data_IF_016965462431
#
_entry.id   IF_016965462431
#
_cell.length_a   1.000
_cell.length_b   1.000
_cell.length_c   1.000
_cell.angle_alpha   90.00
_cell.angle_beta   90.00
_cell.angle_gamma   90.00
#
_symmetry.space_group_name_H-M   'P 1'
#
loop_
_entity.id
_entity.type
_entity.pdbx_description
1 polymer ?
#
# COMPACT_ATOMS: atom_id res chain seq x y z
N UNK A 1 0.13 24.97 -14.43
CA UNK A 1 0.15 26.01 -15.75
C UNK A 1 1.87 27.10 -15.34
N UNK A 2 2.79 26.57 -15.27
CA UNK A 2 3.87 27.26 -15.69
C UNK A 2 4.36 27.72 -16.62
N UNK A 3 4.04 29.71 -17.20
CA UNK A 3 4.21 30.40 -18.52
C UNK A 3 5.69 30.18 -18.45
N UNK A 4 6.37 29.25 -19.73
CA UNK A 4 7.90 29.54 -19.96
C UNK A 4 8.33 30.52 -20.77
N UNK A 5 8.64 31.59 -20.15
CA UNK A 5 9.57 33.05 -20.71
C UNK A 5 10.69 32.99 -21.75
N UNK A 6 10.56 33.04 -22.76
CA UNK A 6 11.47 32.76 -23.95
C UNK A 6 12.44 34.02 -23.80
N UNK A 7 13.40 33.52 -23.47
CA UNK A 7 14.64 35.18 -23.66
C UNK A 7 15.57 35.39 -25.11
N UNK A 8 15.18 36.03 -25.67
CA UNK A 8 16.15 36.28 -27.00
C UNK A 8 17.39 37.01 -26.58
N UNK A 9 18.61 36.89 -26.71
CA UNK A 9 20.07 37.66 -26.81
C UNK A 9 20.61 37.19 -27.66
N UNK A 10 20.08 38.34 -28.73
CA UNK A 10 20.95 38.27 -29.72
C UNK A 10 22.06 38.93 -29.84
N UNK A 11 23.73 38.57 -29.98
CA UNK A 11 24.62 39.44 -30.54
C UNK A 11 25.01 39.79 -32.30
N UNK A 12 25.14 40.83 -32.08
CA UNK A 12 25.09 41.83 -33.42
C UNK A 12 27.18 41.44 -33.65
N UNK A 13 27.28 40.90 -34.78
CA UNK A 13 29.02 40.92 -34.87
C UNK A 13 28.81 41.55 -35.75
N UNK A 14 29.71 43.37 -36.53
CA UNK A 14 29.60 43.43 -37.70
C UNK A 14 31.14 43.45 -38.44
N UNK A 15 31.44 42.81 -39.53
CA UNK A 15 32.90 42.42 -40.00
C UNK A 15 32.63 43.14 -41.15
N UNK A 16 33.06 44.04 -41.96
CA UNK A 16 32.96 44.87 -43.23
C UNK A 16 31.59 45.16 -43.60
N UNK A 17 31.26 45.57 -44.67
CA UNK A 17 30.07 45.82 -45.34
C UNK A 17 29.01 44.92 -45.52
N UNK A 18 28.80 44.08 -44.86
CA UNK A 18 27.47 43.36 -44.70
C UNK A 18 27.60 42.95 -43.08
N UNK A 19 26.35 43.16 -43.13
CA UNK A 19 25.98 42.70 -41.56
C UNK A 19 25.39 41.47 -41.52
N UNK A 20 26.01 40.04 -41.47
CA UNK A 20 25.36 38.59 -41.35
C UNK A 20 24.77 38.83 -40.02
N UNK A 21 23.23 38.51 -39.61
CA UNK A 21 22.68 38.27 -38.04
C UNK A 21 23.11 36.68 -37.89
N UNK A 22 23.80 36.06 -36.93
CA UNK A 22 23.89 35.07 -36.93
C UNK A 22 22.74 34.64 -35.31
N UNK A 23 21.52 34.26 -36.05
CA UNK A 23 20.48 33.79 -35.09
C UNK A 23 21.17 32.63 -34.37
N UNK A 24 21.87 32.70 -33.04
CA UNK A 24 22.38 31.11 -32.63
C UNK A 24 20.68 30.38 -31.62
N UNK A 25 19.84 29.74 -32.10
CA UNK A 25 18.43 29.19 -31.52
C UNK A 25 19.72 28.56 -30.15
N UNK A 26 19.26 28.71 -29.22
CA UNK A 26 20.19 27.93 -27.87
C UNK A 26 18.49 26.94 -27.88
N UNK A 27 18.62 25.41 -28.36
CA UNK A 27 17.69 24.75 -27.87
C UNK A 27 17.84 24.85 -26.49
N UNK A 28 17.44 24.91 -25.19
CA UNK A 28 17.25 24.60 -24.51
C UNK A 28 16.54 23.46 -24.47
N UNK A 29 17.28 21.86 -24.46
CA UNK A 29 16.48 20.82 -23.97
C UNK A 29 15.93 20.55 -23.04
N UNK A 30 14.72 20.71 -22.71
CA UNK A 30 13.67 20.23 -22.11
C UNK A 30 14.22 19.14 -21.41
N UNK A 31 15.05 18.78 -20.63
CA UNK A 31 15.08 17.00 -20.53
C UNK A 31 13.76 16.80 -19.52
N UNK A 32 12.18 15.94 -20.76
CA UNK A 32 11.86 15.41 -20.03
C UNK A 32 12.48 14.26 -18.82
N UNK A 33 12.56 14.58 -17.53
CA UNK A 33 12.71 13.41 -16.97
C UNK A 33 11.37 12.23 -16.80
N UNK A 34 11.37 11.48 -17.45
CA UNK A 34 10.53 10.10 -17.76
C UNK A 34 10.46 9.43 -16.20
N UNK A 35 9.12 9.88 -16.07
CA UNK A 35 8.38 9.47 -14.40
C UNK A 35 8.63 8.09 -14.28
N UNK A 36 9.17 7.32 -13.79
CA UNK A 36 8.79 5.87 -13.67
C UNK A 36 7.81 5.31 -12.39
N UNK A 37 6.72 5.13 -12.91
CA UNK A 37 6.03 5.03 -11.56
C UNK A 37 5.83 3.41 -11.13
N UNK A 38 5.12 3.69 -9.73
CA UNK A 38 4.89 2.01 -9.48
C UNK A 38 3.62 1.65 -9.57
N UNK A 39 3.47 0.89 -10.74
CA UNK A 39 2.16 0.18 -11.33
C UNK A 39 0.84 -0.31 -10.12
N UNK A 40 1.51 -0.76 -8.89
CA UNK A 40 0.90 -1.63 -7.72
C UNK A 40 0.55 -0.09 -7.30
N UNK A 41 0.78 1.07 -6.96
CA UNK A 41 0.20 2.29 -6.33
C UNK A 41 -0.50 2.93 -7.17
N UNK A 42 -2.06 3.02 -7.30
CA UNK A 42 -3.06 4.08 -7.61
C UNK A 42 -2.32 5.27 -7.53
N UNK A 43 -2.07 6.19 -8.10
CA UNK A 43 -2.03 7.97 -7.81
C UNK A 43 -0.89 8.05 -7.31
N UNK A 44 0.07 6.79 -7.37
CA UNK A 44 1.43 7.50 -6.35
C UNK A 44 1.94 5.95 -4.98
N UNK A 45 2.77 5.83 -4.66
CA UNK A 45 2.79 5.52 -3.41
C UNK A 45 2.96 6.30 -2.23
N UNK A 46 2.01 6.29 -0.74
CA UNK A 46 1.87 6.74 0.23
C UNK A 46 3.25 7.55 0.25
N UNK A 47 3.05 8.39 0.66
CA UNK A 47 4.22 9.91 1.20
C UNK A 47 4.12 9.76 2.59
N UNK A 48 5.17 10.37 3.26
CA UNK A 48 4.81 10.44 5.23
C UNK A 48 5.30 8.95 5.87
N UNK A 49 5.77 8.44 4.96
CA UNK A 49 6.59 7.04 6.14
C UNK A 49 8.14 7.36 6.53
N UNK A 50 8.58 6.70 7.46
CA UNK A 50 10.24 7.28 7.39
C UNK A 50 10.78 6.99 6.26
N UNK A 51 12.02 8.16 6.44
CA UNK A 51 13.03 7.83 5.15
C UNK A 51 13.95 6.40 5.34
N UNK A 52 13.87 6.43 6.94
CA UNK A 52 14.71 5.01 7.01
C UNK A 52 13.69 3.20 6.67
N UNK A 53 12.65 3.56 6.50
CA UNK A 53 11.93 2.51 5.75
C UNK A 53 12.39 1.76 4.66
N UNK A 54 12.47 0.44 4.44
CA UNK A 54 12.86 -0.25 3.14
C UNK A 54 11.61 0.04 1.97
N UNK A 55 11.92 0.32 1.63
CA UNK A 55 10.88 0.37 -0.04
C UNK A 55 11.05 -1.34 -0.43
N UNK A 56 9.80 -2.32 -0.59
CA UNK A 56 10.24 -3.66 -1.33
C UNK A 56 9.29 -3.50 -2.21
N UNK A 57 9.91 -3.24 -3.81
CA UNK A 57 9.37 -3.97 -4.79
C UNK A 57 8.93 -5.20 -4.75
N UNK A 58 8.19 -5.98 -5.51
CA UNK A 58 7.76 -7.33 -5.93
C UNK A 58 6.74 -7.09 -6.71
N UNK A 59 6.86 -8.44 -7.75
CA UNK A 59 5.80 -8.55 -8.66
C UNK A 59 4.57 -8.44 -8.66
N UNK A 60 4.08 -8.46 -7.18
CA UNK A 60 2.59 -8.65 -7.08
C UNK A 60 2.81 -7.92 -5.55
N UNK A 61 3.41 -6.89 -5.14
CA UNK A 61 3.31 -5.78 -3.92
C UNK A 61 3.92 -4.98 -3.97
N UNK A 62 4.04 -3.95 -3.37
CA UNK A 62 4.74 -2.63 -3.18
C UNK A 62 5.12 -2.70 -1.48
N UNK A 63 5.56 -2.61 -0.57
CA UNK A 63 5.23 -2.50 0.67
C UNK A 63 6.67 -1.38 1.59
N UNK A 64 6.34 -0.69 2.34
CA UNK A 64 7.03 0.39 3.18
C UNK A 64 7.91 -0.12 4.28
N UNK A 65 8.51 -1.26 4.64
CA UNK A 65 8.84 -1.87 5.20
C UNK A 65 9.52 -1.04 7.15
N UNK A 66 8.94 -1.15 8.28
CA UNK A 66 9.51 -0.28 9.17
C UNK A 66 10.15 -1.26 10.11
N UNK A 67 11.85 -1.05 10.19
CA UNK A 67 12.66 -1.43 11.19
C UNK A 67 12.94 -1.43 12.44
N UNK A 68 12.15 -0.04 12.36
CA UNK A 68 11.66 -0.33 13.89
C UNK A 68 10.74 -0.74 14.45
N UNK A 69 9.69 -0.96 14.18
CA UNK A 69 8.05 -1.44 14.50
C UNK A 69 8.32 -3.00 13.98
N UNK A 70 9.24 -3.43 12.75
CA UNK A 70 9.58 -4.78 12.05
C UNK A 70 7.75 -5.31 11.50
N UNK A 71 7.22 -4.09 10.89
CA UNK A 71 6.26 -4.33 9.86
C UNK A 71 6.04 -3.45 9.42
N UNK A 72 5.50 -3.67 7.84
CA UNK A 72 5.24 -2.84 7.01
C UNK A 72 4.41 -1.51 7.50
N UNK A 73 4.36 -0.04 7.21
CA UNK A 73 3.71 0.90 7.78
C UNK A 73 2.55 1.19 6.79
N UNK A 74 2.88 0.18 5.11
CA UNK A 74 1.82 0.39 3.74
C UNK A 74 2.07 -0.54 3.27
N UNK A 75 0.90 -1.34 2.80
CA UNK A 75 1.03 -2.29 1.38
C UNK A 75 0.25 -2.27 0.52
N UNK A 76 0.68 -2.18 -1.02
CA UNK A 76 0.07 -1.58 -2.12
C UNK A 76 -0.11 -3.01 -3.34
N UNK A 77 -0.88 -3.14 -3.51
CA UNK A 77 -1.04 -4.34 -4.68
C UNK A 77 -2.23 -4.13 -5.50
N UNK A 78 -2.25 -4.66 -6.40
CA UNK A 78 -3.23 -4.62 -7.42
C UNK A 78 -3.93 -6.08 -7.71
N UNK A 79 -5.19 -6.51 -7.67
CA UNK A 79 -6.06 -7.79 -7.33
C UNK A 79 -6.46 -8.32 -8.92
N UNK A 80 -6.75 -8.71 -10.14
CA UNK A 80 -7.17 -9.01 -11.32
C UNK A 80 -7.74 -10.27 -10.90
N UNK A 81 -8.92 -10.66 -11.60
CA UNK A 81 -9.56 -12.17 -11.61
C UNK A 81 -8.56 -13.41 -12.08
N UNK A 82 -7.47 -12.54 -13.00
CA UNK A 82 -6.66 -13.59 -13.22
C UNK A 82 -5.26 -13.95 -12.26
N UNK A 83 -5.34 -13.16 -11.01
CA UNK A 83 -4.51 -13.22 -10.07
C UNK A 83 -5.30 -14.14 -8.98
N UNK A 84 -5.93 -14.70 -8.59
CA UNK A 84 -6.98 -15.04 -7.57
C UNK A 84 -6.66 -16.61 -7.98
N UNK A 85 -6.81 -17.21 -6.82
CA UNK A 85 -6.45 -18.86 -7.46
C UNK A 85 -6.62 -19.59 -6.37
N UNK A 86 -6.93 -20.90 -6.08
CA UNK A 86 -7.32 -21.74 -5.15
C UNK A 86 -5.75 -21.85 -4.47
N UNK A 87 -5.76 -21.63 -2.82
CA UNK A 87 -4.97 -21.34 -2.02
C UNK A 87 -4.54 -22.31 -1.29
N UNK A 88 -5.77 -23.75 -1.33
CA UNK A 88 -5.61 -24.76 -0.51
C UNK A 88 -4.21 -25.24 0.08
N UNK A 89 -4.13 -25.55 -1.56
CA UNK A 89 -2.80 -26.81 -1.52
C UNK A 89 -1.72 -25.88 -1.46
N UNK A 90 -1.48 -24.42 -1.21
CA UNK A 90 -0.41 -23.65 -1.83
C UNK A 90 0.12 -23.66 -0.27
N UNK A 91 1.56 -23.69 -0.06
CA UNK A 91 2.24 -23.42 1.54
C UNK A 91 2.13 -22.20 1.83
N UNK A 92 2.48 -22.26 3.07
CA UNK A 92 1.75 -20.64 3.82
C UNK A 92 3.52 -20.97 4.97
N UNK A 93 3.79 -21.53 4.74
CA UNK A 93 5.35 -21.76 5.35
C UNK A 93 6.62 -20.38 5.28
N UNK A 94 6.24 -19.47 6.24
CA UNK A 94 6.90 -18.19 6.68
C UNK A 94 8.20 -18.56 5.59
N UNK A 95 8.98 -17.29 4.92
CA UNK A 95 9.88 -16.97 3.98
C UNK A 95 10.98 -15.66 4.71
N UNK A 96 12.35 -16.04 4.97
CA UNK A 96 12.88 -15.06 4.67
C UNK A 96 13.14 -13.60 4.16
N UNK A 97 12.97 -13.12 4.64
CA UNK A 97 12.98 -12.06 3.06
C UNK A 97 15.07 -11.15 3.49
N UNK A 98 15.72 -11.47 2.42
CA UNK A 98 16.85 -10.98 2.18
C UNK A 98 17.11 -9.77 2.30
N UNK A 99 16.42 -8.94 2.23
CA UNK A 99 16.21 -7.49 1.73
C UNK A 99 16.24 -7.30 3.17
N UNK A 100 15.66 -7.71 3.94
CA UNK A 100 15.35 -7.07 5.34
C UNK A 100 15.68 -8.33 6.01
N UNK A 101 16.81 -8.77 6.49
CA UNK A 101 16.97 -9.80 7.41
C UNK A 101 16.46 -9.95 9.23
N UNK A 102 16.49 -8.58 9.14
CA UNK A 102 16.11 -8.38 10.69
C UNK A 102 14.13 -8.16 11.02
N UNK A 103 13.40 -8.86 10.29
CA UNK A 103 12.29 -8.81 10.79
C UNK A 103 11.84 -9.75 11.96
N UNK A 104 10.83 -9.71 12.32
CA UNK A 104 10.13 -11.40 13.33
C UNK A 104 10.06 -12.31 12.47
N UNK A 105 10.64 -13.12 13.16
CA UNK A 105 10.45 -14.16 12.94
C UNK A 105 9.57 -15.30 13.48
N UNK A 106 9.63 -16.53 13.29
CA UNK A 106 8.13 -17.39 13.44
C UNK A 106 8.16 -17.74 14.93
N UNK A 107 9.22 -17.57 15.44
CA UNK A 107 10.10 -17.91 17.11
C UNK A 107 8.95 -16.44 17.88
N UNK A 108 9.44 -15.44 17.15
CA UNK A 108 8.66 -14.23 18.22
C UNK A 108 7.22 -14.19 18.06
N UNK A 109 6.40 -15.02 17.44
CA UNK A 109 5.11 -15.50 17.57
C UNK A 109 4.76 -16.07 18.34
N UNK A 110 5.39 -17.05 18.74
CA UNK A 110 5.71 -17.96 19.88
C UNK A 110 4.00 -17.26 20.78
N UNK A 111 3.31 -18.87 21.68
CA UNK A 111 2.45 -17.73 22.50
C UNK A 111 1.42 -16.71 22.08
N UNK A 112 1.36 -16.13 20.70
CA UNK A 112 0.71 -15.24 20.66
C UNK A 112 -0.88 -15.60 20.47
N UNK A 113 -1.08 -16.90 20.00
CA UNK A 113 -2.75 -17.29 19.80
C UNK A 113 -3.18 -17.48 21.52
N UNK A 114 -2.54 -17.65 22.90
CA UNK A 114 -2.65 -17.13 24.05
C UNK A 114 -3.70 -15.72 24.15
N UNK A 115 -2.59 -14.98 23.66
CA UNK A 115 -3.08 -13.42 23.37
C UNK A 115 -4.18 -13.21 22.54
N UNK A 116 -5.03 -14.24 21.79
CA UNK A 116 -5.65 -14.20 21.19
C UNK A 116 -5.26 -13.30 19.74
N UNK A 117 -3.81 -13.23 19.39
CA UNK A 117 -3.15 -12.93 18.16
C UNK A 117 -2.64 -14.46 17.38
N UNK A 118 -2.41 -13.69 15.90
CA UNK A 118 -2.48 -14.60 14.82
C UNK A 118 -1.09 -14.00 14.10
N UNK A 119 -0.15 -14.79 13.78
CA UNK A 119 0.82 -14.41 12.55
C UNK A 119 -0.43 -14.19 10.98
N UNK A 120 -0.50 -13.04 10.62
CA UNK A 120 -0.97 -13.05 9.50
C UNK A 120 -0.16 -12.17 8.53
N UNK A 121 -1.29 -11.81 6.99
CA UNK A 121 -0.56 -11.42 5.98
C UNK A 121 -1.26 -9.82 5.61
N UNK A 122 -0.43 -8.99 5.34
CA UNK A 122 -1.02 -7.60 5.19
C UNK A 122 -1.84 -8.04 3.74
N UNK A 123 -0.93 -8.72 2.80
CA UNK A 123 -1.00 -8.97 1.02
C UNK A 123 -1.92 -10.17 1.35
N UNK A 124 -2.69 -11.08 1.29
CA UNK A 124 -3.05 -12.12 1.32
C UNK A 124 -3.01 -12.96 -0.08
N UNK A 125 -2.56 -14.26 0.46
CA UNK A 125 -2.08 -15.19 -0.64
C UNK A 125 -3.52 -15.59 -1.47
N UNK A 126 -4.68 -15.29 -1.32
CA UNK A 126 -5.51 -16.44 -1.93
C UNK A 126 -6.11 -14.95 -3.43
N UNK A 127 -5.07 -14.01 -3.13
CA UNK A 127 -5.82 -12.73 -4.18
C UNK A 127 -4.61 -13.40 -4.96
N UNK A 128 -3.09 -14.35 -4.99
CA UNK A 128 -2.11 -14.06 -5.68
C UNK A 128 -1.79 -15.22 -5.94
N UNK A 129 -3.07 -16.38 -5.80
CA UNK A 129 -2.72 -17.92 -5.92
C UNK A 129 -3.03 -18.41 -7.53
N UNK A 130 -3.16 -17.65 -8.19
CA UNK A 130 -3.20 -17.93 -9.22
C UNK A 130 -2.25 -17.41 -10.66
N UNK A 131 -1.26 -17.02 -9.58
CA UNK A 131 0.05 -15.82 -10.07
C UNK A 131 1.83 -16.79 -10.06
N UNK A 132 2.13 -17.11 -10.72
CA UNK A 132 4.15 -17.87 -10.10
C UNK A 132 4.23 -17.00 -9.16
N UNK A 133 4.04 -15.60 -8.30
CA UNK A 133 4.57 -15.56 -7.42
C UNK A 133 4.08 -15.39 -6.05
N UNK A 134 3.00 -15.94 -6.27
CA UNK A 134 2.18 -16.42 -4.92
C UNK A 134 2.91 -16.84 -3.60
N UNK A 135 4.34 -17.42 -3.48
CA UNK A 135 5.02 -17.62 -2.51
C UNK A 135 5.80 -16.36 -1.76
N UNK A 136 5.76 -15.31 -2.62
CA UNK A 136 6.04 -14.03 -2.17
C UNK A 136 5.48 -13.38 -1.13
N UNK A 137 4.10 -13.51 -1.08
CA UNK A 137 3.58 -12.97 0.54
C UNK A 137 3.71 -14.00 1.70
N UNK A 138 4.80 -14.65 1.61
CA UNK A 138 4.54 -15.75 2.56
C UNK A 138 6.06 -14.75 3.41
N UNK A 139 6.54 -14.16 2.59
CA UNK A 139 7.86 -13.24 3.06
C UNK A 139 7.56 -12.85 4.41
N UNK A 140 8.31 -12.83 5.64
CA UNK A 140 8.15 -12.20 7.23
C UNK A 140 8.24 -10.61 7.09
N UNK A 141 8.51 -9.87 6.21
CA UNK A 141 8.39 -8.58 5.92
C UNK A 141 6.45 -8.17 5.23
N UNK A 142 5.88 -9.32 5.30
CA UNK A 142 4.34 -8.80 5.04
C UNK A 142 3.83 -9.69 6.10
N UNK A 143 4.00 -10.26 7.40
CA UNK A 143 3.64 -10.83 8.29
C UNK A 143 3.42 -9.77 9.14
N UNK A 144 2.01 -9.36 10.07
CA UNK A 144 1.21 -8.84 11.04
C UNK A 144 0.73 -10.01 11.90
N UNK A 145 0.80 -9.14 13.22
CA UNK A 145 0.12 -9.77 14.16
C UNK A 145 -0.94 -9.35 14.63
N UNK A 146 -2.36 -10.25 14.06
CA UNK A 146 -3.69 -9.69 14.39
C UNK A 146 -4.21 -10.36 14.90
N UNK A 147 -5.31 -9.80 15.48
CA UNK A 147 -6.35 -10.77 16.04
C UNK A 147 -6.64 -12.05 15.52
N UNK A 148 -7.15 -12.86 16.10
CA UNK A 148 -8.38 -14.25 15.71
C UNK A 148 -9.81 -13.07 15.37
N UNK A 149 -10.21 -12.44 16.44
CA UNK A 149 -12.11 -12.12 15.82
C UNK A 149 -11.93 -11.16 14.50
N UNK A 150 -10.64 -10.23 14.42
CA UNK A 150 -10.31 -9.49 13.41
C UNK A 150 -10.67 -10.25 11.92
N UNK A 151 -9.38 -11.42 12.15
CA UNK A 151 -8.97 -11.84 11.25
C UNK A 151 -10.21 -13.41 10.65
N UNK A 152 -10.86 -13.42 11.71
CA UNK A 152 -12.16 -14.47 11.06
C UNK A 152 -13.58 -13.64 10.76
N UNK A 153 -13.79 -12.47 11.38
CA UNK A 153 -14.68 -11.43 10.85
C UNK A 153 -14.14 -10.74 9.69
N UNK A 154 -14.12 -9.45 10.39
CA UNK A 154 -14.46 -8.03 9.29
C UNK A 154 -13.59 -8.18 8.32
N UNK A 155 -12.37 -8.76 8.88
CA UNK A 155 -11.17 -8.75 7.64
C UNK A 155 -11.61 -9.89 6.19
N UNK A 156 -11.93 -11.10 7.13
CA UNK A 156 -12.36 -12.17 6.33
C UNK A 156 -13.79 -11.94 4.88
N UNK A 157 -14.65 -11.15 5.83
CA UNK A 157 -15.39 -10.56 4.75
C UNK A 157 -14.86 -10.00 3.82
N UNK A 158 -14.57 -8.64 4.01
CA UNK A 158 -14.60 -7.49 3.43
C UNK A 158 -12.82 -8.45 2.26
N UNK A 159 -12.78 -9.37 2.64
CA UNK A 159 -11.47 -9.61 1.41
C UNK A 159 -12.10 -10.82 0.80
N UNK A 160 -13.27 -11.43 0.88
CA UNK A 160 -14.35 -12.27 -0.26
C UNK A 160 -14.96 -11.13 -0.54
N UNK A 161 -15.10 -9.80 -0.05
CA UNK A 161 -16.37 -9.13 -1.02
C UNK A 161 -15.16 -8.46 -2.20
N UNK A 162 -14.10 -7.82 -2.20
CA UNK A 162 -13.45 -7.68 -2.63
C UNK A 162 -12.74 -8.43 -3.64
N UNK A 163 -12.64 -10.34 -3.41
CA UNK A 163 -12.27 -11.54 -4.44
C UNK A 163 -13.74 -11.17 -5.24
N UNK A 164 -15.10 -11.06 -4.50
CA UNK A 164 -16.56 -11.18 -5.44
C UNK A 164 -16.61 -9.81 -6.51
N UNK A 165 -16.21 -8.58 -5.90
CA UNK A 165 -16.08 -7.46 -6.97
C UNK A 165 -14.84 -7.85 -7.94
N UNK A 166 -13.44 -8.80 -8.36
CA UNK A 166 -12.96 -8.82 -9.18
C UNK A 166 -13.53 -9.59 -10.01
N UNK A 167 -14.17 -10.49 -9.50
CA UNK A 167 -14.69 -12.14 -10.14
C UNK A 167 -15.46 -11.30 -10.67
N UNK A 168 -16.55 -9.93 -10.72
CA UNK A 168 -17.50 -9.52 -11.57
C UNK A 168 -17.09 -8.79 -12.90
N UNK A 169 -15.30 -8.95 -12.82
CA UNK A 169 -14.93 -8.62 -14.41
C UNK A 169 -13.81 -6.96 -13.67
N UNK A 170 -14.55 -6.79 -12.09
CA UNK A 170 -13.50 -5.35 -12.09
C UNK A 170 -12.00 -5.88 -11.86
N UNK A 171 -10.88 -4.84 -11.59
CA UNK A 171 -9.96 -4.86 -11.40
C UNK A 171 -9.88 -3.79 -10.35
N UNK A 172 -8.91 -4.19 -9.07
CA UNK A 172 -8.81 -3.16 -8.00
C UNK A 172 -7.49 -2.88 -7.35
N UNK A 173 -6.95 -1.49 -6.93
CA UNK A 173 -5.99 -1.34 -5.96
C UNK A 173 -6.35 -1.56 -4.43
N UNK A 174 -5.44 -2.22 -4.12
CA UNK A 174 -5.63 -2.17 -2.15
C UNK A 174 -4.46 -1.54 -1.92
N UNK A 175 -4.52 -0.54 -0.89
CA UNK A 175 -3.42 -0.28 0.23
C UNK A 175 -4.27 -0.46 1.34
N UNK A 176 -2.95 -0.92 2.17
CA UNK A 176 -3.38 -1.47 3.73
C UNK A 176 -1.78 -1.19 4.27
N UNK A 177 -2.24 -0.73 5.66
CA UNK A 177 -1.33 -0.98 6.66
C UNK A 177 -1.75 -0.88 8.12
N UNK A 178 -0.92 -0.83 9.15
CA UNK A 178 -1.54 -0.61 10.41
C UNK A 178 -1.43 0.79 10.94
N UNK A 179 -2.62 0.66 11.68
CA UNK A 179 -2.63 2.16 12.88
C UNK A 179 -2.05 2.10 14.44
N UNK A 180 -1.64 3.08 14.74
CA UNK A 180 -0.72 2.94 16.21
C UNK A 180 -1.66 3.99 16.91
N UNK A 181 -2.74 3.66 17.85
CA UNK A 181 -2.91 4.63 18.57
C UNK A 181 -2.21 5.25 19.84
N UNK A 182 -1.93 6.64 20.44
CA UNK A 182 -0.81 6.78 21.43
C UNK A 182 -1.36 6.12 22.32
N UNK A 183 -2.22 5.45 22.83
CA UNK A 183 -1.98 4.54 24.13
C UNK A 183 -2.52 3.17 23.64
N UNK A 184 -1.49 2.56 23.69
CA UNK A 184 -1.38 0.96 23.28
C UNK A 184 -2.25 0.45 24.31
N UNK A 185 -3.54 -0.64 23.40
CA UNK A 185 -4.61 -1.40 24.44
C UNK A 185 -4.39 -2.72 23.53
N UNK A 186 -3.87 -2.92 22.82
CA UNK A 186 -3.71 -4.40 22.22
C UNK A 186 -2.59 -4.88 22.96
N UNK A 187 -2.82 -6.36 23.07
CA UNK A 187 -1.15 -7.28 23.78
C UNK A 187 0.15 -6.95 22.83
N UNK A 188 1.05 -7.28 23.53
CA UNK A 188 2.07 -7.43 22.57
C UNK A 188 2.93 -8.94 22.41
N UNK A 189 3.87 -8.95 21.89
CA UNK A 189 4.26 -10.22 21.61
C UNK A 189 5.25 -10.55 22.59
N UNK A 190 5.25 -11.43 22.81
CA UNK A 190 6.69 -12.26 23.89
C UNK A 190 8.02 -12.41 23.13
N UNK A 191 8.58 -11.04 22.71
CA UNK A 191 9.81 -11.16 22.06
C UNK A 191 10.85 -10.05 22.75
N UNK A 192 11.67 -10.36 22.79
CA UNK A 192 12.65 -9.42 23.11
C UNK A 192 13.17 -8.56 22.11
N UNK A 193 12.16 -8.83 20.80
CA UNK A 193 13.08 -7.79 19.92
C UNK A 193 11.86 -6.50 19.63
N UNK A 194 12.88 -4.99 19.82
CA UNK A 194 11.50 -3.59 19.65
C UNK A 194 10.53 -4.17 18.27
N UNK A 195 9.38 -3.85 18.68
CA UNK A 195 8.16 -4.38 17.72
C UNK A 195 6.91 -3.53 18.50
N UNK A 196 5.79 -3.17 17.42
CA UNK A 196 4.67 -3.12 18.45
C UNK A 196 3.50 -3.44 17.56
N UNK A 197 2.69 -4.15 18.24
CA UNK A 197 1.54 -4.43 17.96
C UNK A 197 0.69 -3.29 17.22
N UNK A 198 -0.20 -3.45 16.50
CA UNK A 198 -0.71 -2.36 16.17
C UNK A 198 -2.23 -2.51 16.95
N UNK A 199 -2.69 -1.19 16.92
CA UNK A 199 -4.10 -1.04 17.66
C UNK A 199 -5.34 -1.09 16.41
N UNK A 200 -4.99 -0.97 15.15
CA UNK A 200 -5.64 -1.47 13.58
C UNK A 200 -5.54 -1.00 12.54
N UNK A 201 -6.00 -1.67 11.89
CA UNK A 201 -4.90 -1.90 10.38
C UNK A 201 -6.19 -1.32 9.53
N UNK A 202 -6.14 -0.55 8.40
CA UNK A 202 -6.54 0.33 7.22
C UNK A 202 -6.56 -0.79 5.91
N UNK A 203 -7.67 -0.16 5.75
CA UNK A 203 -7.48 -0.61 4.02
C UNK A 203 -8.17 -0.01 3.03
N UNK A 204 -7.87 0.42 1.93
CA UNK A 204 -8.38 1.30 1.13
C UNK A 204 -8.46 -0.08 -0.72
N UNK A 205 -9.95 0.26 -1.23
CA UNK A 205 -10.05 -0.28 -1.98
C UNK A 205 -10.10 0.89 -3.33
N UNK A 206 -9.66 0.71 -3.87
CA UNK A 206 -9.78 1.48 -5.43
C UNK A 206 -9.98 1.11 -6.58
N UNK A 207 -10.69 1.56 -7.58
CA UNK A 207 -10.38 0.76 -8.84
C UNK A 207 -9.93 1.68 -9.83
N UNK A 208 -9.17 1.76 -10.60
CA UNK A 208 -8.56 2.71 -11.22
C UNK A 208 -9.91 3.86 -12.42
N UNK A 209 -10.85 3.89 -12.16
CA UNK A 209 -11.92 4.84 -12.38
C UNK A 209 -12.03 5.52 -11.37
N UNK A 210 -11.47 5.48 -10.23
CA UNK A 210 -11.53 7.00 -9.14
C UNK A 210 -12.60 6.40 -7.92
N UNK A 211 -13.54 4.89 -8.28
CA UNK A 211 -14.42 4.67 -6.95
C UNK A 211 -13.68 3.55 -6.13
N UNK A 212 -13.60 4.16 -4.97
CA UNK A 212 -13.36 3.53 -3.93
C UNK A 212 -14.14 3.59 -2.48
N UNK A 213 -13.58 2.23 -1.30
CA UNK A 213 -14.27 2.58 -0.05
C UNK A 213 -12.96 2.32 0.66
N UNK A 214 -13.05 2.96 1.90
CA UNK A 214 -11.82 2.71 2.91
C UNK A 214 -12.37 2.53 4.42
N UNK A 215 -11.55 1.58 5.21
CA UNK A 215 -11.96 0.55 6.14
C UNK A 215 -10.84 0.80 7.72
N UNK A 216 -11.30 0.92 8.36
CA UNK A 216 -10.43 1.15 9.46
C UNK A 216 -10.87 -0.02 10.63
N UNK A 217 -10.16 -1.12 10.77
CA UNK A 217 -10.61 -2.51 11.04
C UNK A 217 -9.81 -2.58 12.44
N UNK A 218 -10.31 -2.19 13.84
CA UNK A 218 -9.76 -2.23 15.33
C UNK A 218 -9.59 -3.80 15.20
N UNK A 219 -8.19 -4.33 16.36
CA UNK A 219 -8.31 -5.13 16.80
C UNK A 219 -8.69 -6.01 17.84
N UNK A 220 -9.65 -4.95 18.69
CA UNK A 220 -10.78 -4.93 18.90
C UNK A 220 -12.59 -5.62 18.76
N UNK A 221 -12.45 -5.35 17.33
CA UNK A 221 -13.71 -5.61 16.42
C UNK A 221 -14.05 -7.61 16.59
N UNK A 222 -15.27 -7.45 17.24
CA UNK A 222 -15.65 -9.03 17.62
C UNK A 222 -16.05 -9.57 16.16
N UNK A 223 -15.70 -11.41 16.30
CA UNK A 223 -15.73 -11.88 15.46
C UNK A 223 -17.01 -11.62 14.15
N UNK A 224 -18.17 -11.20 14.90
CA UNK A 224 -19.70 -11.09 14.35
C UNK A 224 -19.77 -9.98 13.73
N UNK A 225 -18.55 -8.77 13.75
CA UNK A 225 -19.08 -7.53 13.15
C UNK A 225 -18.93 -7.62 11.27
N UNK A 226 -19.41 -6.92 10.87
CA UNK A 226 -19.71 -6.58 9.48
C UNK A 226 -19.09 -5.59 8.80
N UNK A 227 -17.38 -5.89 8.23
CA UNK A 227 -16.86 -5.09 7.67
C UNK A 227 -17.35 -3.54 7.25
N UNK A 228 -18.86 -3.76 6.82
CA UNK A 228 -19.78 -2.57 6.32
C UNK A 228 -19.71 -1.59 7.27
N UNK A 229 -19.85 -2.00 9.25
CA UNK A 229 -19.62 -1.04 9.98
C UNK A 229 -18.39 -0.39 10.71
N UNK A 230 -17.57 -0.65 9.77
CA UNK A 230 -16.13 -0.44 10.11
C UNK A 230 -15.79 0.65 8.75
N UNK A 231 -16.55 1.22 8.23
CA UNK A 231 -15.90 2.27 6.88
C UNK A 231 -15.33 3.81 7.91
N UNK A 232 -14.81 4.22 6.99
CA UNK A 232 -13.81 5.48 7.51
C UNK A 232 -13.59 6.07 5.74
N UNK A 233 -13.08 7.19 6.19
CA UNK A 233 -12.63 7.91 5.23
C UNK A 233 -11.32 8.01 5.15
N UNK A 234 -10.59 8.52 3.78
CA UNK A 234 -9.15 8.56 3.77
C UNK A 234 -8.30 10.04 4.50
N UNK A 235 -8.90 10.40 4.43
CA UNK A 235 -8.61 11.84 5.32
C UNK A 235 -8.77 11.18 6.97
N UNK A 236 -9.18 10.35 7.50
CA UNK A 236 -9.65 9.94 8.66
C UNK A 236 -8.15 8.86 9.04
N UNK A 237 -8.04 7.84 7.68
CA UNK A 237 -6.88 7.42 7.86
C UNK A 237 -5.32 8.13 8.07
N UNK A 238 -5.60 8.94 7.12
CA UNK A 238 -4.32 10.27 7.05
C UNK A 238 -3.60 10.67 8.21
N UNK A 239 -4.61 11.11 9.07
CA UNK A 239 -5.41 12.04 10.24
C UNK A 239 -4.11 10.72 11.36
N UNK A 240 -4.71 9.11 11.25
CA UNK A 240 -4.25 8.47 12.14
C UNK A 240 -2.84 7.99 12.12
N UNK A 241 -2.91 7.73 10.90
CA UNK A 241 -1.49 6.90 10.13
C UNK A 241 -0.23 8.22 9.80
N UNK A 242 -0.26 9.47 9.63
CA UNK A 242 0.45 10.69 9.27
C UNK A 242 0.99 10.49 7.45
N UNK A 243 0.54 9.36 7.11
CA UNK A 243 0.75 9.12 5.31
C UNK A 243 -0.02 9.89 4.76
N UNK A 244 0.41 10.82 3.67
CA UNK A 244 -0.04 11.23 2.47
C UNK A 244 -0.77 10.06 1.23
N UNK A 245 -2.04 9.13 1.71
CA UNK A 245 -2.47 8.16 0.57
C UNK A 245 -2.33 8.27 -0.29
N UNK A 246 -2.91 9.24 -1.57
CA UNK A 246 -2.70 9.58 -2.89
C UNK A 246 -2.11 10.95 -3.29
N UNK A 247 -0.76 10.87 -3.14
CA UNK A 247 0.33 12.38 -3.21
C UNK A 247 0.15 12.65 -4.84
N UNK A 248 0.05 11.76 -5.54
CA UNK A 248 -0.53 12.50 -7.35
C UNK A 248 -1.56 12.84 -7.66
N UNK A 249 -2.62 12.34 -6.34
CA UNK A 249 -3.76 13.14 -6.86
C UNK A 249 -4.71 13.58 -5.45
N UNK A 250 -4.20 14.60 -4.83
CA UNK A 250 -4.79 15.12 -3.22
C UNK A 250 -5.67 15.98 -3.12
N UNK A 251 -6.04 15.93 -4.11
CA UNK A 251 -7.83 16.31 -4.31
C UNK A 251 -8.87 15.59 -5.21
N UNK A 252 -8.54 14.27 -4.97
CA UNK A 252 -9.06 13.32 -5.41
C UNK A 252 -10.84 12.96 -4.68
N UNK A 253 -11.91 12.93 -5.45
CA UNK A 253 -13.03 12.97 -5.46
C UNK A 253 -13.19 11.36 -5.64
N UNK A 254 -13.55 10.12 -4.32
CA UNK A 254 -13.68 9.60 -4.90
C UNK A 254 -14.99 9.08 -4.13
N UNK A 255 -15.66 8.64 -5.74
CA UNK A 255 -17.19 7.42 -5.73
C UNK A 255 -17.38 6.84 -5.10
N UNK A 256 -18.22 6.23 -4.20
CA UNK A 256 -18.25 5.03 -3.30
C UNK A 256 -18.19 3.74 -3.85
N UNK A 257 -17.41 2.67 -3.43
CA UNK A 257 -17.88 1.39 -3.82
C UNK A 257 -18.46 0.71 -2.73
N UNK A 258 -19.28 1.33 -1.63
CA UNK A 258 -19.65 0.21 -0.60
C UNK A 258 -20.99 -0.57 -0.97
N UNK A 259 -21.32 -0.63 -2.19
CA UNK A 259 -22.29 -1.42 -2.40
C UNK A 259 -21.84 -2.52 -3.48
N UNK A 260 -20.63 -2.29 -3.82
CA UNK A 260 -19.91 -3.14 -4.76
C UNK A 260 -19.18 -4.38 -3.73
N UNK A 261 -19.44 -3.40 -2.84
CA UNK A 261 -18.64 -4.67 -1.55
C UNK A 261 -19.48 -4.92 -0.59
N UNK A 262 -20.86 -5.29 -0.78
CA UNK A 262 -22.01 -5.10 -0.52
C UNK A 262 -22.27 -4.76 0.94
N UNK A 263 -21.89 -3.45 1.24
CA UNK A 263 -22.19 -2.51 2.66
C UNK A 263 -23.60 -1.29 1.79
N UNK A 264 -24.69 -1.60 1.69
CA UNK A 264 -25.63 -1.04 1.56
C UNK A 264 -26.46 0.08 1.93
#
# INVERSE_FOLDING_TARGET
IRSVTVSFRGRLVCLGSECVLLLTLLISGVSLAEEYRIGLCLYGCPAGASNENHLLLRPIYALSYNTVNRMADWAAYRVSAGSIGIASSLSRQPLSDEFVPDTLQVADFAGSEALGLLRAQLVPLVNFAGTPYWEEVNFLTNSVARSRNLSQGAWYGLEWSIRNLVNRGNEVFILTGPIYKEVQTVAQLQTEKQHRVPDAFFKIVMTAQGQGSAFILDQATPVHVHHCDLRASVEEIETLTGLDIFPENPSLNIESLDRDLGCD
#
